data_IF_714886210204
#
_entry.id   IF_714886210204
#
_cell.length_a   1.000
_cell.length_b   1.000
_cell.length_c   1.000
_cell.angle_alpha   90.00
_cell.angle_beta   90.00
_cell.angle_gamma   90.00
#
_symmetry.space_group_name_H-M   'P 1'
#
loop_
_entity.id
_entity.type
_entity.pdbx_description
1 polymer ?
#
# COMPACT_ATOMS: atom_id res chain seq x y z
N UNK A 1 17.22 9.71 -15.44
CA UNK A 1 18.27 9.14 -15.40
C UNK A 1 18.36 7.78 -15.37
N UNK A 2 18.63 6.20 -15.73
CA UNK A 2 18.30 5.15 -15.68
C UNK A 2 19.26 4.40 -14.92
N UNK A 3 18.44 3.58 -14.23
CA UNK A 3 19.57 2.71 -12.98
C UNK A 3 19.56 1.28 -13.11
N UNK A 4 18.60 0.92 -13.72
CA UNK A 4 18.54 -0.51 -14.10
C UNK A 4 18.65 -0.35 -15.97
N UNK A 5 19.54 -1.19 -16.55
CA UNK A 5 19.43 -0.61 -17.94
C UNK A 5 19.05 -2.49 -18.54
N UNK A 6 19.35 -3.30 -18.14
CA UNK A 6 19.37 -5.18 -18.58
C UNK A 6 18.83 -5.79 -17.18
N UNK A 7 18.33 -6.93 -17.65
CA UNK A 7 17.86 -7.89 -16.69
C UNK A 7 17.69 -9.15 -17.39
N UNK A 8 18.18 -10.14 -17.32
CA UNK A 8 18.17 -11.69 -17.73
C UNK A 8 18.14 -12.43 -16.68
N UNK A 9 16.22 -13.33 -17.58
CA UNK A 9 15.70 -14.26 -16.75
C UNK A 9 16.89 -15.44 -17.56
N UNK A 10 16.31 -16.92 -16.50
CA UNK A 10 16.78 -18.27 -17.09
C UNK A 10 15.75 -18.21 -18.00
N UNK A 11 16.76 -19.24 -18.52
CA UNK A 11 15.78 -19.69 -20.13
C UNK A 11 14.98 -20.86 -20.18
N UNK A 12 14.65 -21.80 -21.17
CA UNK A 12 14.05 -22.73 -20.79
C UNK A 12 15.21 -24.42 -20.52
N UNK A 13 15.99 -24.02 -21.01
CA UNK A 13 17.09 -25.04 -20.34
C UNK A 13 17.64 -25.07 -19.06
N UNK A 14 17.94 -23.56 -18.33
CA UNK A 14 18.10 -23.63 -17.67
C UNK A 14 16.91 -24.18 -16.56
N UNK A 15 16.05 -24.03 -16.92
CA UNK A 15 14.44 -24.19 -16.06
C UNK A 15 14.07 -25.60 -16.01
N UNK A 16 14.71 -26.22 -17.54
CA UNK A 16 14.96 -27.55 -17.27
C UNK A 16 15.82 -28.34 -16.20
N UNK A 17 16.62 -28.25 -16.60
CA UNK A 17 18.00 -28.37 -15.81
C UNK A 17 17.73 -28.70 -14.32
N UNK A 18 17.31 -27.38 -13.94
CA UNK A 18 16.74 -27.20 -12.56
C UNK A 18 15.43 -28.24 -12.17
N UNK A 19 14.62 -28.39 -13.08
CA UNK A 19 13.66 -29.65 -13.07
C UNK A 19 13.96 -31.14 -12.69
N UNK A 20 15.20 -31.59 -13.85
CA UNK A 20 16.21 -32.49 -13.55
C UNK A 20 16.63 -32.41 -12.35
N UNK A 21 17.23 -31.64 -11.56
CA UNK A 21 17.97 -31.85 -10.21
C UNK A 21 17.07 -31.90 -9.22
N UNK A 22 15.76 -31.58 -9.69
CA UNK A 22 14.83 -31.62 -8.50
C UNK A 22 14.38 -33.04 -8.26
N UNK A 23 15.13 -34.22 -7.22
CA UNK A 23 14.96 -35.26 -6.86
C UNK A 23 13.96 -35.54 -5.79
N UNK A 24 13.04 -34.11 -5.29
CA UNK A 24 11.75 -34.54 -4.34
C UNK A 24 10.61 -33.87 -4.79
N UNK A 25 10.01 -35.30 -4.43
CA UNK A 25 8.52 -34.98 -5.48
C UNK A 25 7.46 -34.35 -4.26
N UNK A 26 7.78 -33.80 -3.38
CA UNK A 26 6.87 -33.58 -2.10
C UNK A 26 6.28 -31.43 -2.08
N UNK A 27 6.79 -31.34 -3.20
CA UNK A 27 6.47 -30.06 -3.36
C UNK A 27 5.01 -29.86 -4.64
N UNK A 28 4.49 -28.98 -4.72
CA UNK A 28 2.93 -28.89 -5.05
C UNK A 28 3.36 -27.50 -6.24
N UNK A 29 4.56 -27.23 -6.40
CA UNK A 29 4.99 -25.99 -7.38
C UNK A 29 6.26 -25.62 -7.42
N UNK A 30 6.70 -25.52 -8.59
CA UNK A 30 7.93 -24.92 -8.90
C UNK A 30 8.15 -23.56 -9.08
N UNK A 31 7.59 -22.59 -8.68
CA UNK A 31 7.26 -21.14 -8.77
C UNK A 31 8.61 -20.89 -8.80
N UNK A 32 9.34 -20.26 -9.20
CA UNK A 32 8.69 -19.13 -10.54
C UNK A 32 9.39 -20.17 -11.70
N UNK A 33 9.84 -21.03 -11.58
CA UNK A 33 10.60 -21.49 -12.92
C UNK A 33 9.56 -22.35 -14.04
N UNK A 34 9.34 -22.42 -15.01
CA UNK A 34 8.28 -22.36 -16.56
C UNK A 34 7.96 -20.95 -16.55
N UNK A 35 7.81 -19.91 -16.10
CA UNK A 35 6.36 -19.11 -16.30
C UNK A 35 7.09 -18.22 -17.28
N UNK A 36 8.56 -17.61 -17.27
CA UNK A 36 8.42 -16.56 -18.12
C UNK A 36 9.45 -17.34 -19.59
N UNK A 37 9.98 -18.57 -18.90
CA UNK A 37 10.84 -19.71 -19.92
C UNK A 37 9.68 -19.95 -21.05
N UNK A 38 8.30 -20.64 -20.94
CA UNK A 38 7.12 -21.00 -21.67
C UNK A 38 6.94 -20.02 -23.06
N UNK A 39 7.04 -18.84 -22.45
CA UNK A 39 6.87 -17.56 -23.15
C UNK A 39 8.45 -16.98 -23.69
N UNK A 40 9.50 -17.55 -23.91
CA UNK A 40 10.30 -16.96 -24.42
C UNK A 40 11.01 -15.45 -23.75
N UNK A 41 10.65 -15.22 -22.39
CA UNK A 41 10.94 -13.95 -22.07
C UNK A 41 12.74 -14.14 -21.14
N UNK A 42 13.17 -14.43 -21.64
CA UNK A 42 14.71 -14.75 -21.12
C UNK A 42 15.13 -13.04 -20.69
N UNK A 43 15.33 -11.80 -21.85
CA UNK A 43 15.84 -10.64 -21.00
C UNK A 43 15.18 -9.27 -21.28
N UNK A 44 15.14 -8.24 -20.49
CA UNK A 44 14.13 -7.32 -20.58
C UNK A 44 15.32 -6.21 -20.53
N UNK A 45 14.98 -5.31 -21.69
CA UNK A 45 16.29 -3.94 -21.52
C UNK A 45 15.33 -2.33 -21.15
N UNK A 46 15.52 -1.90 -20.33
CA UNK A 46 14.87 -0.72 -19.85
C UNK A 46 15.11 0.50 -20.58
N UNK A 47 13.51 1.28 -20.55
CA UNK A 47 13.65 2.37 -20.19
C UNK A 47 13.58 3.38 -19.58
N UNK A 48 13.61 4.81 -19.72
CA UNK A 48 13.07 5.49 -18.64
C UNK A 48 11.24 5.51 -17.90
N UNK A 49 10.38 5.13 -18.57
CA UNK A 49 9.40 4.00 -18.73
C UNK A 49 9.83 2.83 -19.45
N UNK A 50 9.39 1.80 -18.71
CA UNK A 50 8.94 0.36 -19.27
C UNK A 50 7.54 0.02 -18.92
N UNK A 51 6.54 -0.40 -19.35
CA UNK A 51 5.38 -0.85 -19.26
C UNK A 51 5.40 -2.43 -19.88
N UNK A 52 5.26 -3.51 -18.92
CA UNK A 52 4.67 -4.71 -19.00
C UNK A 52 3.48 -5.06 -19.07
N UNK A 53 2.70 -5.30 -20.25
CA UNK A 53 1.19 -5.62 -20.81
C UNK A 53 1.08 -6.80 -21.33
N UNK A 54 -0.31 -7.55 -20.52
CA UNK A 54 -0.81 -8.69 -21.29
C UNK A 54 -1.92 -8.96 -20.17
N UNK A 55 -2.48 -10.38 -20.88
CA UNK A 55 -3.61 -11.14 -19.67
C UNK A 55 -2.90 -11.53 -18.45
N UNK A 56 -4.16 -11.89 -17.79
CA UNK A 56 -3.83 -12.77 -16.62
C UNK A 56 -2.95 -14.08 -16.77
N UNK A 57 -1.87 -14.07 -16.01
CA UNK A 57 -1.54 -15.14 -16.32
C UNK A 57 -0.22 -15.03 -16.64
N UNK A 58 0.09 -14.16 -17.78
CA UNK A 58 0.93 -13.85 -18.55
C UNK A 58 2.26 -13.42 -17.89
N UNK A 59 2.83 -14.07 -16.64
CA UNK A 59 3.74 -14.02 -16.07
C UNK A 59 3.86 -12.46 -15.32
N UNK A 60 3.78 -11.38 -15.29
CA UNK A 60 4.32 -9.89 -15.07
C UNK A 60 4.52 -9.60 -13.96
N UNK A 61 3.36 -9.89 -12.94
CA UNK A 61 4.05 -9.71 -11.42
C UNK A 61 4.52 -10.82 -10.89
N UNK A 62 5.31 -11.56 -12.28
CA UNK A 62 6.19 -12.76 -11.58
C UNK A 62 7.59 -11.92 -12.12
N UNK A 63 7.64 -11.54 -13.26
CA UNK A 63 9.10 -10.49 -13.74
C UNK A 63 9.24 -9.44 -12.72
N UNK A 64 7.93 -9.05 -12.44
CA UNK A 64 8.47 -7.94 -11.21
C UNK A 64 8.92 -8.48 -10.31
N UNK A 65 8.44 -9.24 -9.27
CA UNK A 65 9.03 -9.89 -8.30
C UNK A 65 10.28 -10.26 -8.27
N UNK A 66 10.78 -11.10 -9.65
CA UNK A 66 11.93 -12.09 -9.41
C UNK A 66 13.18 -10.60 -9.51
N UNK A 67 12.77 -9.43 -10.40
CA UNK A 67 13.24 -8.16 -10.56
C UNK A 67 13.88 -7.60 -9.12
N UNK A 68 12.62 -7.52 -8.55
CA UNK A 68 12.89 -6.89 -6.73
C UNK A 68 13.72 -7.68 -6.18
N UNK A 69 13.49 -8.59 -6.41
CA UNK A 69 14.10 -9.65 -5.37
C UNK A 69 15.76 -9.75 -5.61
N UNK A 70 16.01 -10.16 -7.14
CA UNK A 70 17.48 -10.04 -7.53
C UNK A 70 17.96 -8.88 -6.91
N UNK A 71 17.59 -7.43 -7.06
CA UNK A 71 17.52 -6.16 -6.77
C UNK A 71 17.90 -5.93 -4.73
N UNK A 72 17.12 -6.93 -4.70
CA UNK A 72 17.24 -6.51 -2.70
C UNK A 72 16.30 -5.53 -2.63
N UNK A 73 15.19 -5.32 -3.46
CA UNK A 73 14.14 -3.89 -2.91
C UNK A 73 13.35 -3.77 -1.68
N UNK A 74 12.93 -2.39 -1.02
CA UNK A 74 12.37 -2.89 -0.39
C UNK A 74 10.69 -3.00 -0.49
N UNK A 75 9.96 -3.35 0.32
CA UNK A 75 8.97 -3.79 -0.45
C UNK A 75 7.86 -4.36 1.18
N UNK A 76 6.44 -3.63 1.08
CA UNK A 76 5.16 -3.82 2.00
C UNK A 76 4.47 -4.74 1.94
N UNK A 77 3.68 -5.06 0.81
CA UNK A 77 3.02 -5.88 0.52
C UNK A 77 3.69 -7.53 0.69
N UNK A 78 3.38 -9.04 1.06
CA UNK A 78 3.82 -9.79 0.76
C UNK A 78 3.36 -10.86 -0.89
N UNK A 79 4.18 -11.27 -0.99
CA UNK A 79 4.22 -12.03 -2.81
C UNK A 79 3.93 -13.32 -2.35
N UNK A 80 3.50 -13.81 -3.89
CA UNK A 80 3.56 -15.40 -3.85
C UNK A 80 4.86 -16.12 -4.33
N UNK A 81 5.79 -16.44 -3.01
CA UNK A 81 7.04 -17.26 -2.98
C UNK A 81 6.70 -18.70 -2.67
N UNK A 82 7.53 -19.39 -3.64
CA UNK A 82 7.98 -21.03 -3.30
C UNK A 82 9.24 -21.25 -2.69
N UNK A 83 9.89 -21.81 -1.98
CA UNK A 83 11.12 -22.73 -1.73
C UNK A 83 11.99 -22.19 -2.36
N UNK A 84 11.69 -22.67 -3.80
CA UNK A 84 12.15 -22.40 -5.45
C UNK A 84 13.14 -21.39 -5.77
N UNK A 85 11.98 -19.86 -5.22
CA UNK A 85 12.44 -18.62 -5.52
C UNK A 85 13.71 -17.91 -5.90
N UNK A 86 14.15 -18.64 -4.15
CA UNK A 86 15.96 -18.18 -4.49
C UNK A 86 16.94 -18.46 -5.22
N UNK A 87 16.55 -19.69 -5.73
CA UNK A 87 17.50 -20.70 -6.70
C UNK A 87 17.18 -19.71 -8.22
N UNK A 88 15.83 -19.53 -8.73
CA UNK A 88 15.71 -18.58 -9.37
C UNK A 88 16.23 -17.61 -9.96
N UNK A 89 16.28 -16.65 -8.46
CA UNK A 89 17.06 -15.42 -8.57
C UNK A 89 18.40 -15.37 -8.45
N UNK A 90 19.13 -16.53 -8.01
CA UNK A 90 20.40 -16.84 -8.37
C UNK A 90 20.66 -17.58 -9.61
N UNK A 91 19.72 -17.81 -10.67
CA UNK A 91 20.29 -17.74 -11.72
C UNK A 91 20.09 -16.27 -12.65
N UNK A 92 19.44 -15.64 -12.20
CA UNK A 92 19.23 -14.12 -12.82
C UNK A 92 20.28 -13.21 -12.51
N UNK A 93 20.53 -12.44 -14.00
CA UNK A 93 21.78 -11.62 -14.00
C UNK A 93 21.25 -10.55 -14.94
N UNK A 94 21.59 -8.88 -14.27
CA UNK A 94 21.39 -7.74 -13.88
C UNK A 94 22.85 -7.06 -14.26
N UNK A 95 22.31 -5.42 -15.23
CA UNK A 95 23.36 -4.60 -15.65
C UNK A 95 22.73 -3.07 -15.00
N UNK A 96 23.48 -2.42 -14.19
CA UNK A 96 23.17 -1.59 -13.37
C UNK A 96 23.72 0.09 -14.10
N UNK A 97 23.35 0.63 -15.21
CA UNK A 97 23.61 2.01 -15.74
C UNK A 97 24.11 3.24 -14.56
N UNK A 98 23.60 3.34 -13.32
CA UNK A 98 24.10 4.19 -11.92
C UNK A 98 23.53 3.32 -10.53
N UNK A 99 24.67 4.00 -10.12
CA UNK A 99 24.15 3.17 -8.83
C UNK A 99 22.61 3.19 -8.34
N UNK A 100 22.10 2.42 -7.53
CA UNK A 100 20.53 2.34 -7.16
C UNK A 100 20.42 3.24 -6.24
N UNK A 101 19.40 3.90 -6.11
CA UNK A 101 19.07 4.68 -4.55
C UNK A 101 18.41 3.97 -3.30
N UNK A 102 19.35 4.46 -2.50
CA UNK A 102 18.76 3.47 -1.02
C UNK A 102 17.36 3.11 -0.61
N UNK A 103 16.21 4.63 -1.22
CA UNK A 103 14.95 3.93 -1.26
C UNK A 103 14.44 3.36 -2.28
N UNK A 104 15.04 2.59 -3.02
CA UNK A 104 14.43 1.70 -4.27
C UNK A 104 13.39 0.96 -3.70
N UNK A 105 12.08 0.76 -3.97
CA UNK A 105 11.19 0.23 -3.80
C UNK A 105 10.64 -0.66 -4.78
N UNK A 106 9.86 -1.76 -4.21
CA UNK A 106 8.46 -2.37 -4.93
C UNK A 106 6.93 -1.44 -4.70
N UNK A 107 6.49 -1.25 -5.33
CA UNK A 107 4.88 -1.01 -5.29
C UNK A 107 3.65 -1.78 -5.78
N UNK A 108 3.19 -2.24 -4.92
CA UNK A 108 2.17 -3.36 -5.78
C UNK A 108 0.68 -2.59 -5.34
N UNK A 109 -0.32 -3.54 -5.88
CA UNK A 109 -1.88 -2.72 -5.87
C UNK A 109 -2.55 -2.45 -4.56
N UNK A 110 -1.72 -3.80 -3.80
CA UNK A 110 -2.09 -3.95 -2.33
C UNK A 110 -1.34 -2.83 -1.23
N UNK A 111 -0.43 -2.60 -1.86
CA UNK A 111 -0.24 -0.89 -0.73
C UNK A 111 -0.73 -0.03 -1.25
N UNK A 112 -1.18 -0.12 -2.25
CA UNK A 112 -1.91 1.43 -3.43
C UNK A 112 -3.74 1.00 -1.91
N UNK A 113 -4.00 -0.43 -1.98
CA UNK A 113 -5.68 -0.86 -1.64
C UNK A 113 -5.51 -0.17 -0.20
N UNK A 114 -4.23 -0.69 0.27
CA UNK A 114 -4.10 -0.52 2.32
C UNK A 114 -4.51 0.62 2.46
N UNK A 115 -3.34 1.71 1.86
CA UNK A 115 -3.51 3.30 2.15
C UNK A 115 -4.95 3.79 1.80
N UNK A 116 -5.68 3.07 0.86
CA UNK A 116 -6.93 3.49 0.05
C UNK A 116 -8.04 3.18 1.64
N UNK A 117 -8.00 1.92 2.17
CA UNK A 117 -8.73 1.57 3.24
C UNK A 117 -8.67 2.31 4.37
N UNK A 118 -6.91 2.80 4.55
CA UNK A 118 -6.75 3.22 6.09
C UNK A 118 -7.19 4.87 5.63
N UNK A 119 -7.33 5.26 4.57
CA UNK A 119 -7.97 6.56 4.50
C UNK A 119 -9.46 6.80 3.98
N UNK A 120 -10.11 5.54 4.30
CA UNK A 120 -11.39 5.44 4.26
C UNK A 120 -12.08 4.96 5.84
N UNK A 121 -10.90 4.78 6.46
CA UNK A 121 -11.56 4.15 7.52
C UNK A 121 -11.01 5.77 8.47
N UNK A 122 -10.19 6.41 8.48
CA UNK A 122 -10.31 7.70 8.66
C UNK A 122 -11.57 8.90 8.55
N UNK A 123 -11.62 8.77 7.28
CA UNK A 123 -12.79 9.14 6.93
C UNK A 123 -14.35 9.08 7.92
N UNK A 124 -14.38 8.00 8.13
CA UNK A 124 -15.33 7.38 8.58
C UNK A 124 -15.41 7.72 10.58
N UNK A 125 -14.25 7.26 10.50
CA UNK A 125 -14.18 8.47 12.52
C UNK A 125 -14.49 9.94 12.58
N UNK A 126 -14.24 10.42 11.05
CA UNK A 126 -14.19 12.28 10.81
C UNK A 126 -16.32 11.84 10.59
N UNK A 127 -16.08 11.54 10.00
CA UNK A 127 -17.79 11.73 9.83
C UNK A 127 -18.41 10.92 11.44
N UNK A 128 -18.26 9.54 12.01
CA UNK A 128 -18.75 9.78 13.22
C UNK A 128 -18.88 10.48 13.72
N UNK A 129 -17.50 11.08 14.48
CA UNK A 129 -17.52 12.53 15.58
C UNK A 129 -18.27 13.65 14.76
N UNK A 130 -18.15 13.69 13.73
CA UNK A 130 -18.84 14.80 12.82
C UNK A 130 -20.54 14.59 13.66
N UNK A 131 -21.07 13.42 12.90
CA UNK A 131 -22.54 13.14 13.58
C UNK A 131 -22.50 13.23 15.32
N UNK A 132 -21.86 13.01 15.81
CA UNK A 132 -21.93 12.92 17.06
C UNK A 132 -22.00 14.64 17.99
N UNK A 133 -21.20 15.56 17.25
CA UNK A 133 -20.86 16.90 17.06
C UNK A 133 -22.21 17.60 16.77
N UNK A 134 -23.10 16.47 15.52
CA UNK A 134 -24.43 17.04 14.90
C UNK A 134 -25.37 17.02 16.00
N UNK A 135 -25.81 15.90 16.78
CA UNK A 135 -26.57 15.85 17.43
C UNK A 135 -26.48 16.33 18.70
N UNK A 136 -25.09 16.66 19.35
CA UNK A 136 -24.72 17.36 20.28
C UNK A 136 -25.53 19.07 20.57
N UNK A 137 -24.49 19.57 18.90
CA UNK A 137 -25.62 20.97 18.70
C UNK A 137 -26.98 21.22 19.13
N UNK A 138 -27.93 19.77 18.18
CA UNK A 138 -28.94 20.12 18.51
C UNK A 138 -29.47 19.97 20.17
N UNK A 139 -28.93 19.00 20.60
CA UNK A 139 -29.25 18.95 22.44
C UNK A 139 -28.94 20.14 22.65
N UNK A 140 -27.93 20.71 22.10
CA UNK A 140 -27.54 22.36 23.19
C UNK A 140 -27.95 23.66 22.40
N UNK A 141 -28.48 23.58 21.19
CA UNK A 141 -29.53 24.43 21.08
C UNK A 141 -30.85 24.54 21.35
N UNK A 142 -31.72 23.41 21.41
CA UNK A 142 -32.48 23.02 21.69
C UNK A 142 -33.38 23.00 22.77
N UNK A 143 -32.04 22.59 23.84
CA UNK A 143 -32.43 22.08 24.79
C UNK A 143 -32.25 23.15 26.46
N UNK A 144 -32.98 23.29 27.52
CA UNK A 144 -32.69 24.13 28.49
C UNK A 144 -31.35 23.70 29.03
N UNK A 145 -30.79 25.02 29.67
CA UNK A 145 -29.54 24.70 30.61
C UNK A 145 -29.89 26.38 31.50
N UNK A 146 -29.83 25.55 32.52
CA UNK A 146 -29.60 26.51 33.58
C UNK A 146 -28.37 26.91 34.68
N UNK A 147 -27.56 27.87 34.93
CA UNK A 147 -26.75 27.88 35.34
C UNK A 147 -26.53 27.73 37.09
N UNK A 148 -26.14 26.82 37.92
CA UNK A 148 -26.21 27.00 39.28
C UNK A 148 -25.09 27.47 39.86
N UNK A 149 -23.93 26.76 39.46
CA UNK A 149 -22.85 27.20 40.10
C UNK A 149 -21.58 28.01 38.93
N UNK A 150 -20.14 28.48 39.38
CA UNK A 150 -18.91 28.66 38.47
C UNK A 150 -18.61 27.27 37.88
N UNK A 151 -18.61 26.07 38.51
CA UNK A 151 -18.21 24.79 37.37
C UNK A 151 -19.09 24.74 36.39
N UNK A 152 -20.71 25.36 35.91
CA UNK A 152 -21.14 25.15 34.94
C UNK A 152 -20.81 26.38 33.96
N UNK A 153 -19.92 27.55 33.91
CA UNK A 153 -19.61 28.33 33.38
C UNK A 153 -18.94 27.57 31.69
N UNK A 154 -17.99 26.20 31.64
CA UNK A 154 -17.72 25.98 30.76
C UNK A 154 -19.01 25.12 29.35
N UNK A 155 -19.84 24.88 30.08
CA UNK A 155 -21.27 23.82 29.68
C UNK A 155 -21.90 25.43 29.07
N UNK A 156 -22.30 26.55 30.01
CA UNK A 156 -22.75 27.65 29.48
C UNK A 156 -21.97 28.14 28.30
N UNK A 157 -21.28 28.49 28.31
CA UNK A 157 -20.04 28.68 27.05
C UNK A 157 -20.11 27.81 25.82
N UNK A 158 -20.48 26.70 26.27
CA UNK A 158 -20.66 25.64 24.78
C UNK A 158 -22.45 25.87 24.10
N UNK A 159 -23.11 26.18 25.38
CA UNK A 159 -24.58 26.35 24.64
C UNK A 159 -24.61 27.74 24.11
N UNK A 160 -24.40 28.47 24.34
CA UNK A 160 -24.28 29.72 23.64
C UNK A 160 -23.19 29.52 22.43
N UNK A 161 -22.53 29.27 22.69
CA UNK A 161 -21.42 28.91 21.07
C UNK A 161 -22.78 27.98 20.23
N UNK A 162 -23.10 27.54 20.09
CA UNK A 162 -24.04 26.18 19.92
C UNK A 162 -25.26 27.06 19.36
N UNK A 163 -25.74 27.43 20.27
CA UNK A 163 -27.41 28.85 19.43
C UNK A 163 -26.61 29.33 19.04
N UNK A 164 -25.33 30.66 19.04
CA UNK A 164 -24.80 31.47 18.16
C UNK A 164 -24.61 31.09 16.73
N UNK A 165 -23.70 29.72 16.38
CA UNK A 165 -23.17 29.59 15.51
C UNK A 165 -24.24 28.33 14.48
N UNK A 166 -24.44 28.14 13.37
CA UNK A 166 -25.02 27.47 12.34
C UNK A 166 -24.33 26.16 12.81
N UNK A 167 -25.20 25.22 12.46
CA UNK A 167 -24.58 23.83 12.29
C UNK A 167 -23.24 23.33 12.08
N UNK A 168 -23.35 23.50 10.49
CA UNK A 168 -21.77 23.51 9.81
C UNK A 168 -20.87 24.25 10.65
N UNK A 169 -21.04 25.48 11.35
CA UNK A 169 -20.06 25.87 11.65
C UNK A 169 -19.57 25.91 12.99
N UNK A 170 -20.41 25.44 13.94
CA UNK A 170 -20.38 24.35 15.27
C UNK A 170 -19.41 23.73 14.86
N UNK A 171 -19.58 22.40 14.30
CA UNK A 171 -19.32 21.08 13.83
C UNK A 171 -17.72 21.35 13.03
N UNK A 172 -17.23 22.82 12.44
CA UNK A 172 -16.16 23.01 11.68
C UNK A 172 -15.34 23.42 12.77
N UNK A 173 -15.86 24.21 13.58
CA UNK A 173 -14.98 24.76 14.88
C UNK A 173 -14.62 23.86 15.62
N UNK A 174 -15.06 22.58 15.98
CA UNK A 174 -14.58 21.28 16.85
C UNK A 174 -13.89 19.84 15.89
N UNK A 175 -14.30 19.51 15.01
CA UNK A 175 -13.67 18.61 13.47
C UNK A 175 -12.10 18.85 13.74
N UNK A 176 -11.92 20.49 13.46
CA UNK A 176 -10.58 20.87 13.30
C UNK A 176 -9.45 20.85 14.39
N UNK A 177 -9.61 21.19 15.87
CA UNK A 177 -8.87 20.39 16.90
C UNK A 177 -8.73 19.35 16.96
N UNK A 178 -9.39 18.07 16.47
CA UNK A 178 -9.30 16.75 16.73
C UNK A 178 -8.34 16.28 16.41
N UNK A 179 -8.27 16.47 14.51
CA UNK A 179 -7.04 16.18 13.88
C UNK A 179 -5.70 16.85 13.60
N UNK A 180 -5.95 17.96 14.02
CA UNK A 180 -4.08 18.35 15.26
C UNK A 180 -3.80 17.80 16.42
N UNK A 181 -4.81 17.33 17.04
CA UNK A 181 -4.40 16.52 18.35
C UNK A 181 -3.50 15.25 18.39
N UNK A 182 -4.19 14.58 17.21
CA UNK A 182 -3.66 12.88 17.27
C UNK A 182 -2.34 12.86 15.75
N UNK A 183 -1.86 14.43 15.68
CA UNK A 183 -0.95 14.18 14.89
C UNK A 183 0.56 14.83 15.41
N UNK A 184 0.58 14.49 16.64
CA UNK A 184 1.46 15.35 17.70
C UNK A 184 2.11 14.40 18.57
#
# INVERSE_FOLDING_TARGET
MLYLSRFVFPDWDDDYQFRLDLKRTCYNSIYPFFVLSERGLTELKFAPVTVLYGGNGSGKTTALNVIAEALSLSRNAPYNRSDFFGDYVGLCSFSLSATMPEQSAIVTSDDVFEYMLNVRSLSDDIDRERQELLGEWVRRKYGHMQMRSLDDYDALKDTLDARRKTQSAYVRSRIRKTVFMDII
#
